data_IF_924949815238
#
_entry.id   IF_924949815238
#
_cell.length_a   1.000
_cell.length_b   1.000
_cell.length_c   1.000
_cell.angle_alpha   90.00
_cell.angle_beta   90.00
_cell.angle_gamma   90.00
#
_symmetry.space_group_name_H-M   'P 1'
#
loop_
_entity.id
_entity.type
_entity.pdbx_description
1 polymer ?
#
# COMPACT_ATOMS: atom_id res chain seq x y z
N UNK A 1 -43.18 -36.05 22.06
CA UNK A 1 -42.14 -37.47 22.38
C UNK A 1 -40.40 -37.23 22.38
N UNK A 2 -39.94 -37.98 23.19
CA UNK A 2 -38.28 -37.16 23.09
C UNK A 2 -37.34 -37.46 22.65
N UNK A 3 -36.35 -36.79 22.31
CA UNK A 3 -34.96 -36.98 22.64
C UNK A 3 -34.05 -35.45 22.85
N UNK A 4 -33.45 -35.28 23.77
CA UNK A 4 -32.19 -34.25 24.43
C UNK A 4 -30.90 -34.97 23.90
N UNK A 5 -30.33 -34.68 22.85
CA UNK A 5 -28.77 -35.65 23.11
C UNK A 5 -28.22 -34.29 23.53
N UNK A 6 -27.16 -33.80 24.36
CA UNK A 6 -26.17 -33.70 24.48
C UNK A 6 -25.15 -34.78 24.75
N UNK A 7 -23.53 -33.63 24.09
CA UNK A 7 -21.97 -34.87 24.05
C UNK A 7 -21.68 -34.22 24.93
N UNK A 8 -20.54 -34.53 25.87
CA UNK A 8 -19.52 -34.13 26.80
C UNK A 8 -18.32 -34.12 26.07
N UNK A 9 -17.42 -33.43 26.75
CA UNK A 9 -15.94 -33.52 26.81
C UNK A 9 -15.39 -35.01 27.50
N UNK A 10 -14.47 -35.41 26.93
CA UNK A 10 -13.19 -36.26 27.73
C UNK A 10 -11.91 -36.01 26.89
N UNK A 11 -10.76 -36.05 27.72
CA UNK A 11 -9.72 -35.90 27.40
C UNK A 11 -8.60 -37.00 28.81
N UNK A 12 -7.51 -37.88 28.37
CA UNK A 12 -6.82 -37.63 28.84
C UNK A 12 -5.53 -37.70 27.88
N UNK A 13 -4.39 -37.31 28.31
CA UNK A 13 -2.47 -37.60 27.61
C UNK A 13 -2.07 -38.48 28.36
N UNK A 14 -1.52 -39.64 27.83
CA UNK A 14 -0.20 -40.76 28.53
C UNK A 14 0.65 -40.40 27.75
N UNK A 15 1.91 -40.60 28.57
CA UNK A 15 3.35 -40.74 27.76
C UNK A 15 3.32 -42.10 28.83
N UNK A 16 4.25 -42.78 27.92
CA UNK A 16 5.34 -43.39 28.94
C UNK A 16 6.32 -43.99 27.87
N UNK A 17 7.65 -44.43 28.67
CA UNK A 17 8.60 -44.70 27.98
C UNK A 17 9.81 -45.71 28.78
N UNK A 18 10.18 -46.76 27.88
CA UNK A 18 11.40 -48.04 28.60
C UNK A 18 12.61 -47.63 28.16
N UNK A 19 13.12 -48.27 29.35
CA UNK A 19 14.63 -48.23 29.22
C UNK A 19 15.63 -49.85 29.58
N UNK A 20 15.94 -50.32 28.96
CA UNK A 20 16.44 -51.34 29.32
C UNK A 20 18.05 -51.98 30.70
N UNK A 21 17.64 -53.08 31.17
CA UNK A 21 18.58 -53.84 31.59
C UNK A 21 18.83 -55.32 31.56
N UNK A 22 19.98 -55.57 31.22
CA UNK A 22 21.23 -55.64 31.54
C UNK A 22 20.82 -57.13 33.34
N UNK A 23 22.00 -58.74 33.11
CA UNK A 23 23.25 -58.37 32.57
C UNK A 23 23.76 -60.21 33.24
N UNK A 24 25.08 -59.97 32.59
CA UNK A 24 26.25 -61.83 33.35
C UNK A 24 27.21 -61.76 31.83
N UNK A 25 28.41 -62.12 31.86
CA UNK A 25 29.52 -62.79 33.17
C UNK A 25 29.51 -63.68 32.86
N UNK A 26 31.13 -64.66 32.63
CA UNK A 26 32.46 -63.98 33.04
C UNK A 26 32.93 -64.61 31.38
N UNK A 27 34.11 -64.99 31.53
CA UNK A 27 35.61 -65.19 32.36
C UNK A 27 37.16 -65.29 31.41
N UNK A 28 37.88 -64.60 32.08
CA UNK A 28 39.85 -64.91 32.19
C UNK A 28 40.09 -65.41 30.82
N UNK A 29 41.53 -65.84 31.05
CA UNK A 29 43.30 -64.41 30.65
C UNK A 29 44.07 -64.53 29.92
N UNK A 30 44.32 -63.31 29.65
CA UNK A 30 46.17 -63.71 29.61
C UNK A 30 46.33 -64.15 27.90
N UNK A 31 47.72 -64.08 27.88
CA UNK A 31 48.47 -62.82 26.78
C UNK A 31 49.04 -63.47 25.20
N UNK A 32 49.91 -62.36 24.35
CA UNK A 32 50.91 -62.43 23.81
C UNK A 32 51.01 -60.77 22.87
N UNK A 33 52.74 -61.39 22.56
CA UNK A 33 53.33 -60.04 21.89
C UNK A 33 53.07 -59.79 20.84
N UNK A 34 53.57 -58.42 20.24
CA UNK A 34 54.02 -58.02 18.70
C UNK A 34 53.12 -58.35 17.52
N UNK A 35 52.90 -57.66 16.63
CA UNK A 35 53.64 -57.79 15.33
C UNK A 35 53.39 -55.76 15.26
N UNK A 36 54.78 -55.17 14.06
CA UNK A 36 54.45 -54.34 13.55
C UNK A 36 54.13 -54.29 11.89
N UNK A 37 53.38 -53.58 11.48
CA UNK A 37 53.44 -52.84 10.09
C UNK A 37 52.35 -51.89 9.89
N UNK A 38 53.10 -51.04 8.73
CA UNK A 38 51.75 -50.44 7.88
C UNK A 38 50.95 -49.33 8.46
N UNK A 39 50.99 -48.16 7.86
CA UNK A 39 50.08 -47.23 7.56
C UNK A 39 49.27 -47.00 6.77
N UNK A 40 47.65 -47.13 7.04
CA UNK A 40 47.14 -46.54 6.16
C UNK A 40 46.08 -45.28 7.08
N UNK A 41 46.22 -43.92 5.96
CA UNK A 41 45.63 -43.20 6.05
C UNK A 41 44.35 -43.03 5.50
N UNK A 42 43.20 -42.93 6.15
CA UNK A 42 41.80 -43.15 5.30
C UNK A 42 42.00 -41.55 5.15
N UNK A 43 42.16 -41.34 4.07
CA UNK A 43 42.04 -40.21 3.33
C UNK A 43 40.57 -40.09 2.58
N UNK A 44 39.32 -39.97 3.62
CA UNK A 44 38.50 -39.73 2.87
C UNK A 44 38.07 -38.24 1.88
N UNK A 45 37.74 -38.82 0.62
CA UNK A 45 37.76 -37.65 -0.36
C UNK A 45 36.96 -36.65 -0.15
N UNK A 46 37.43 -34.86 0.02
CA UNK A 46 36.60 -33.77 0.06
C UNK A 46 35.96 -33.40 -1.13
N UNK A 47 35.27 -34.44 -1.43
CA UNK A 47 34.52 -34.21 -2.82
C UNK A 47 32.85 -33.13 -2.39
N UNK A 48 33.13 -32.02 -1.61
CA UNK A 48 31.77 -30.80 -1.49
C UNK A 48 32.37 -30.13 -2.64
N UNK A 49 31.46 -30.98 -4.05
CA UNK A 49 31.13 -30.13 -5.34
C UNK A 49 30.18 -29.52 -4.56
N UNK A 50 29.89 -28.92 -3.73
CA UNK A 50 28.19 -27.73 -3.37
C UNK A 50 29.04 -26.36 -4.32
N UNK A 51 29.43 -26.50 -5.20
CA UNK A 51 29.08 -25.51 -6.18
C UNK A 51 27.53 -24.25 -6.02
N UNK A 52 27.96 -23.11 -5.57
CA UNK A 52 26.92 -22.45 -5.14
C UNK A 52 26.70 -21.70 -6.76
N UNK A 53 25.38 -22.75 -7.30
CA UNK A 53 24.96 -22.48 -8.69
C UNK A 53 24.10 -21.37 -8.64
N UNK A 54 24.54 -19.90 -8.43
CA UNK A 54 24.26 -19.20 -8.97
C UNK A 54 23.99 -19.56 -10.78
N UNK A 55 22.58 -18.92 -10.58
CA UNK A 55 22.57 -19.54 -12.39
C UNK A 55 23.37 -18.70 -13.38
N UNK A 56 23.71 -19.15 -14.14
CA UNK A 56 24.12 -18.29 -15.58
C UNK A 56 23.11 -17.00 -15.55
N UNK A 57 23.44 -16.01 -15.08
CA UNK A 57 22.38 -14.67 -15.21
C UNK A 57 22.30 -14.84 -16.50
N UNK A 58 21.01 -14.54 -17.50
CA UNK A 58 20.83 -14.61 -18.76
C UNK A 58 21.12 -13.23 -19.35
N UNK A 59 21.22 -13.08 -20.93
CA UNK A 59 21.53 -11.17 -21.46
C UNK A 59 20.48 -10.49 -20.87
N UNK A 60 19.39 -11.08 -20.91
CA UNK A 60 17.96 -10.43 -20.50
C UNK A 60 18.16 -10.03 -19.34
N UNK A 61 18.45 -10.66 -18.06
CA UNK A 61 18.61 -10.22 -16.68
C UNK A 61 19.77 -9.13 -16.38
N UNK A 62 20.45 -9.04 -17.42
CA UNK A 62 21.90 -7.93 -17.20
C UNK A 62 21.60 -7.14 -17.57
N UNK A 63 20.65 -7.12 -18.70
CA UNK A 63 19.95 -5.83 -19.89
C UNK A 63 19.42 -5.03 -18.35
N UNK A 64 18.54 -5.86 -18.20
CA UNK A 64 17.38 -5.34 -17.11
C UNK A 64 17.85 -4.70 -15.67
N UNK A 65 18.99 -5.86 -15.28
CA UNK A 65 19.33 -5.08 -14.16
C UNK A 65 20.17 -3.54 -14.33
N UNK A 66 20.60 -3.47 -15.74
CA UNK A 66 21.67 -2.24 -16.12
C UNK A 66 20.46 -1.32 -16.01
N UNK A 67 19.68 -1.24 -16.77
CA UNK A 67 18.54 -0.78 -16.69
C UNK A 67 17.47 0.03 -15.47
N UNK A 68 17.01 -1.18 -15.15
CA UNK A 68 16.81 -0.79 -13.54
C UNK A 68 17.32 0.28 -12.54
N UNK A 69 18.71 -0.06 -12.76
CA UNK A 69 20.07 1.06 -12.49
C UNK A 69 20.22 2.08 -12.52
N UNK A 70 20.01 2.40 -14.38
CA UNK A 70 19.98 3.58 -14.80
C UNK A 70 18.34 4.50 -14.55
N UNK A 71 17.42 3.89 -14.46
CA UNK A 71 16.41 4.85 -14.23
C UNK A 71 16.30 4.95 -12.58
N UNK A 72 16.59 4.65 -12.44
CA UNK A 72 17.02 4.49 -10.06
C UNK A 72 17.56 5.89 -10.13
N UNK A 73 19.10 6.41 -10.91
CA UNK A 73 19.86 7.30 -10.59
C UNK A 73 19.18 8.04 -11.48
N UNK A 74 18.39 8.31 -12.05
CA UNK A 74 17.62 9.39 -13.16
C UNK A 74 16.65 9.96 -12.26
N UNK A 75 15.39 8.88 -11.67
CA UNK A 75 14.56 9.35 -10.64
C UNK A 75 15.78 10.42 -9.53
N UNK A 76 16.79 9.82 -8.63
CA UNK A 76 17.16 10.31 -7.80
C UNK A 76 18.02 11.52 -8.09
N UNK A 77 18.12 12.06 -9.31
CA UNK A 77 18.75 12.97 -9.54
C UNK A 77 17.90 14.10 -10.34
N UNK A 78 16.92 13.65 -10.87
CA UNK A 78 16.24 15.35 -11.79
C UNK A 78 15.23 15.69 -11.08
N UNK A 79 14.66 15.03 -10.03
CA UNK A 79 13.51 15.57 -8.93
C UNK A 79 13.43 16.10 -8.00
N UNK A 80 14.48 15.57 -6.98
CA UNK A 80 14.14 15.71 -5.51
C UNK A 80 14.39 17.19 -5.22
N UNK A 81 14.48 18.07 -5.59
CA UNK A 81 14.17 19.71 -4.95
C UNK A 81 13.03 20.34 -5.10
N UNK A 82 12.28 19.36 -5.97
CA UNK A 82 10.58 19.66 -6.15
C UNK A 82 9.84 18.77 -4.88
N UNK A 83 10.35 18.02 -4.99
CA UNK A 83 9.74 16.86 -3.86
C UNK A 83 9.93 17.16 -2.83
N UNK A 84 10.54 17.89 -2.35
CA UNK A 84 11.48 18.59 -1.40
C UNK A 84 10.90 19.46 -1.21
N UNK A 85 10.00 20.57 -1.58
CA UNK A 85 9.59 21.56 -1.51
C UNK A 85 7.98 21.21 -1.20
N UNK A 86 7.27 20.12 -1.93
CA UNK A 86 6.12 19.61 -1.78
C UNK A 86 6.15 18.83 -0.70
N UNK A 87 7.12 18.04 -0.08
CA UNK A 87 6.79 17.59 1.09
C UNK A 87 7.13 18.47 2.49
N UNK A 88 7.97 19.54 2.32
CA UNK A 88 7.70 20.73 3.39
C UNK A 88 6.50 21.40 3.67
N UNK A 89 5.55 21.69 2.09
CA UNK A 89 3.94 22.29 2.11
C UNK A 89 3.30 20.92 3.06
N UNK A 90 3.29 19.62 2.64
CA UNK A 90 2.72 18.89 2.94
C UNK A 90 2.76 18.71 4.83
N UNK A 91 4.47 18.94 5.17
CA UNK A 91 4.95 18.63 6.35
C UNK A 91 4.31 20.04 7.55
N UNK A 92 4.11 21.03 6.75
CA UNK A 92 4.25 22.04 7.67
C UNK A 92 2.20 22.48 7.69
N UNK A 93 1.55 21.65 6.42
CA UNK A 93 -0.46 21.58 7.00
C UNK A 93 -0.28 20.34 7.68
N UNK A 94 0.15 19.11 7.82
CA UNK A 94 0.33 18.18 9.16
C UNK A 94 0.56 18.87 10.12
N UNK A 95 1.77 19.56 10.49
CA UNK A 95 1.99 20.30 11.94
C UNK A 95 1.38 21.65 12.52
N UNK A 96 0.25 21.86 11.76
CA UNK A 96 -0.62 23.07 11.65
C UNK A 96 -1.89 22.01 12.26
N UNK A 97 -2.27 21.47 11.29
CA UNK A 97 -3.53 20.65 11.64
C UNK A 97 -3.36 19.48 12.20
N UNK A 98 -2.13 19.68 13.54
CA UNK A 98 -1.98 18.28 14.38
C UNK A 98 -2.70 16.81 14.04
N UNK A 99 -1.84 16.67 12.67
CA UNK A 99 -2.48 15.47 12.11
C UNK A 99 -1.75 14.10 12.50
N UNK A 100 -1.63 13.23 13.19
CA UNK A 100 -0.94 11.98 13.33
C UNK A 100 -0.88 10.97 11.93
N UNK A 101 -0.06 10.77 11.19
CA UNK A 101 -0.46 10.35 9.99
C UNK A 101 0.68 8.93 10.05
N UNK A 102 -0.30 8.09 9.73
CA UNK A 102 0.00 6.33 9.47
C UNK A 102 0.39 6.60 8.27
N UNK A 103 1.57 6.68 7.66
CA UNK A 103 2.25 6.29 5.97
C UNK A 103 2.92 5.20 6.52
N UNK A 104 2.93 4.19 5.32
CA UNK A 104 3.71 2.40 5.68
C UNK A 104 4.22 2.45 4.04
N UNK A 105 5.20 2.51 4.39
CA UNK A 105 6.34 2.28 2.98
C UNK A 105 6.12 0.80 2.56
N UNK A 106 5.03 0.86 1.38
CA UNK A 106 4.66 -0.45 0.48
C UNK A 106 3.11 -0.51 0.27
N UNK A 107 2.79 0.07 1.36
CA UNK A 107 1.08 0.16 1.74
C UNK A 107 0.90 1.19 1.04
N UNK A 108 -0.10 1.33 -0.01
CA UNK A 108 -1.01 2.22 -0.81
C UNK A 108 -1.64 3.23 0.11
N UNK A 109 -2.55 2.19 1.06
CA UNK A 109 -3.31 3.62 1.97
C UNK A 109 -2.52 4.53 3.24
N UNK A 110 -2.77 5.89 2.89
CA UNK A 110 -2.59 7.19 3.91
C UNK A 110 -3.81 7.55 4.54
N UNK A 111 -3.02 7.01 6.36
CA UNK A 111 -4.45 7.23 7.09
C UNK A 111 -3.72 8.93 7.78
N UNK A 112 -4.63 9.50 7.98
CA UNK A 112 -4.03 10.58 8.72
C UNK A 112 -5.21 11.32 9.91
N UNK A 113 -4.92 11.12 10.93
CA UNK A 113 -5.84 10.76 12.44
C UNK A 113 -5.32 12.47 13.43
N UNK A 114 -7.09 12.73 13.85
CA UNK A 114 -6.83 14.13 14.69
C UNK A 114 -8.11 13.63 15.89
N UNK A 115 -7.81 14.17 17.13
CA UNK A 115 -9.14 14.46 17.61
C UNK A 115 -10.03 15.86 17.74
N UNK A 116 -10.92 16.34 17.74
CA UNK A 116 -12.00 17.13 17.68
C UNK A 116 -12.74 17.52 18.74
N UNK A 117 -12.47 17.88 20.36
CA UNK A 117 -13.35 17.75 21.09
C UNK A 117 -13.32 16.13 22.14
N UNK A 118 -14.25 15.39 21.43
CA UNK A 118 -14.69 13.96 22.08
C UNK A 118 -14.38 13.19 20.79
N UNK A 119 -14.45 13.92 19.40
CA UNK A 119 -14.58 13.05 18.42
C UNK A 119 -13.23 12.62 17.64
N UNK A 120 -12.89 11.55 17.26
CA UNK A 120 -12.01 11.26 16.49
C UNK A 120 -12.37 11.61 15.06
N UNK A 121 -11.04 11.98 14.34
CA UNK A 121 -11.27 12.04 12.90
C UNK A 121 -10.23 11.26 12.41
N UNK A 122 -10.67 10.19 11.16
CA UNK A 122 -9.56 9.92 10.55
C UNK A 122 -9.82 10.31 9.11
N UNK A 123 -9.03 10.70 8.32
CA UNK A 123 -8.86 10.76 6.87
C UNK A 123 -7.87 9.69 6.16
N UNK A 124 -8.33 8.74 5.15
CA UNK A 124 -7.65 7.86 4.36
C UNK A 124 -7.76 8.13 2.77
N UNK A 125 -6.53 8.17 2.01
CA UNK A 125 -6.51 8.26 0.58
C UNK A 125 -5.62 7.65 0.00
N UNK A 126 -6.15 7.15 -1.13
CA UNK A 126 -4.88 6.34 -1.83
C UNK A 126 -4.23 6.63 -2.79
N UNK A 127 -2.53 6.25 -3.41
CA UNK A 127 -2.34 6.12 -4.01
C UNK A 127 -2.72 5.65 -5.33
N UNK A 128 -3.11 4.66 -5.28
CA UNK A 128 -4.07 4.03 -6.59
C UNK A 128 -5.19 5.00 -7.10
N UNK A 129 -5.37 6.45 -6.90
CA UNK A 129 -6.04 6.99 -7.54
C UNK A 129 -5.74 7.61 -8.75
N UNK A 130 -4.28 8.08 -8.93
CA UNK A 130 -3.75 8.63 -9.93
C UNK A 130 -3.65 7.84 -10.86
N UNK A 131 -3.25 6.44 -10.61
CA UNK A 131 -2.87 5.43 -11.61
C UNK A 131 -4.20 4.75 -12.16
N UNK A 132 -5.58 5.15 -11.59
CA UNK A 132 -6.41 4.83 -12.67
C UNK A 132 -7.31 6.12 -13.56
N UNK A 133 -6.27 7.09 -13.12
CA UNK A 133 -6.69 8.53 -13.92
C UNK A 133 -6.00 8.58 -15.45
N UNK A 134 -4.54 8.15 -15.14
CA UNK A 134 -3.81 7.93 -16.36
C UNK A 134 -4.05 6.74 -17.44
N UNK A 135 -4.75 5.38 -16.76
CA UNK A 135 -5.85 4.90 -17.76
C UNK A 135 -6.55 4.99 -17.80
N UNK A 136 -7.27 6.04 -17.73
CA UNK A 136 -8.55 6.65 -18.58
C UNK A 136 -7.65 7.88 -19.55
N UNK A 137 -6.93 8.74 -19.05
CA UNK A 137 -6.48 9.92 -20.64
C UNK A 137 -5.56 8.89 -21.70
N UNK A 138 -4.80 7.92 -21.60
CA UNK A 138 -4.35 6.64 -22.49
C UNK A 138 -5.81 6.11 -23.33
N UNK A 139 -6.66 6.33 -22.91
CA UNK A 139 -7.84 5.76 -23.53
C UNK A 139 -8.76 6.88 -24.66
N UNK A 140 -8.67 7.76 -23.95
CA UNK A 140 -9.32 9.15 -24.76
C UNK A 140 -8.62 9.48 -26.07
N UNK A 141 -7.14 10.01 -25.55
CA UNK A 141 -6.42 10.14 -26.43
C UNK A 141 -6.09 9.11 -27.89
N UNK A 142 -6.54 7.94 -27.38
CA UNK A 142 -6.54 7.14 -29.01
C UNK A 142 -7.57 6.96 -29.00
N UNK A 143 -8.77 7.89 -28.61
CA UNK A 143 -9.78 8.08 -29.64
C UNK A 143 -9.87 9.13 -30.45
N UNK A 144 -9.45 10.04 -29.63
CA UNK A 144 -8.92 11.53 -30.27
C UNK A 144 -7.63 11.95 -31.77
N UNK A 145 -7.01 10.56 -31.76
CA UNK A 145 -6.56 9.56 -32.79
C UNK A 145 -7.38 9.86 -34.26
N UNK A 146 -8.01 9.08 -34.10
CA UNK A 146 -9.09 8.65 -35.16
C UNK A 146 -9.78 9.76 -35.76
N UNK A 147 -10.41 10.97 -35.21
CA UNK A 147 -10.69 12.06 -35.51
C UNK A 147 -10.25 13.12 -35.88
N UNK A 148 -8.26 13.22 -35.70
CA UNK A 148 -7.77 14.25 -36.04
C UNK A 148 -7.33 13.80 -37.75
N UNK A 149 -6.72 12.68 -38.24
CA UNK A 149 -6.74 12.64 -39.48
C UNK A 149 -7.55 13.21 -40.33
N UNK A 150 -8.84 13.11 -40.34
CA UNK A 150 -9.89 13.74 -41.03
C UNK A 150 -9.87 14.51 -41.68
N UNK A 151 -9.60 16.17 -40.38
CA UNK A 151 -9.60 17.25 -40.56
C UNK A 151 -8.26 17.66 -41.79
N UNK A 152 -7.16 17.19 -41.38
CA UNK A 152 -5.54 17.66 -41.77
C UNK A 152 -5.31 17.86 -43.28
N UNK A 153 -6.60 17.12 -44.08
CA UNK A 153 -6.08 17.61 -45.43
C UNK A 153 -7.13 19.16 -46.04
N UNK A 154 -7.35 19.82 -45.35
CA UNK A 154 -7.49 21.04 -45.96
C UNK A 154 -7.60 22.52 -45.01
N UNK A 155 -5.86 22.66 -44.62
CA UNK A 155 -5.61 23.97 -44.01
C UNK A 155 -3.77 23.98 -44.30
N UNK A 156 -3.06 24.40 -45.19
CA UNK A 156 -1.65 24.61 -45.41
C UNK A 156 -1.25 26.10 -45.29
N UNK A 157 -0.08 25.83 -44.59
CA UNK A 157 0.71 27.63 -44.46
C UNK A 157 0.51 27.83 -43.33
N UNK A 158 1.66 28.55 -42.79
CA UNK A 158 2.03 29.63 -41.80
C UNK A 158 1.25 29.73 -40.69
N UNK A 159 2.10 29.30 -39.47
CA UNK A 159 2.36 29.49 -38.01
C UNK A 159 3.85 29.16 -37.32
N UNK A 160 5.00 29.95 -37.51
CA UNK A 160 5.89 29.51 -36.76
C UNK A 160 5.44 30.30 -35.76
N UNK A 161 4.41 29.67 -34.53
CA UNK A 161 4.71 30.57 -33.33
C UNK A 161 5.47 29.73 -32.49
N UNK A 162 6.39 30.91 -31.49
CA UNK A 162 6.77 30.02 -30.39
C UNK A 162 6.14 29.51 -29.62
N UNK A 163 6.46 28.02 -29.15
CA UNK A 163 6.01 27.30 -28.12
C UNK A 163 6.78 28.21 -27.02
N UNK A 164 6.64 29.33 -26.57
CA UNK A 164 7.01 29.77 -24.83
C UNK A 164 6.46 28.61 -23.84
N UNK A 165 7.12 28.36 -22.95
CA UNK A 165 7.30 27.36 -22.01
C UNK A 165 6.13 27.68 -21.38
N UNK A 166 4.69 27.49 -21.85
CA UNK A 166 3.34 27.39 -20.81
C UNK A 166 3.86 26.41 -19.67
N UNK A 167 3.80 26.96 -18.67
CA UNK A 167 3.94 26.23 -17.38
C UNK A 167 2.55 25.91 -16.92
N UNK A 168 1.90 24.97 -17.81
CA UNK A 168 0.47 24.51 -17.75
C UNK A 168 0.51 24.08 -16.16
N UNK A 169 0.12 24.26 -14.95
CA UNK A 169 0.41 23.55 -13.50
C UNK A 169 -0.50 22.32 -13.67
N UNK A 170 0.06 21.12 -13.45
CA UNK A 170 -0.40 20.19 -13.83
C UNK A 170 -1.50 19.73 -12.89
N UNK A 171 -2.56 19.05 -14.14
CA UNK A 171 -3.84 19.02 -13.43
C UNK A 171 -4.37 18.18 -12.41
N UNK A 172 -4.95 19.08 -11.51
CA UNK A 172 -5.81 18.51 -10.52
C UNK A 172 -6.56 17.37 -10.33
N UNK A 173 -5.76 16.19 -10.16
CA UNK A 173 -6.22 14.98 -10.15
C UNK A 173 -6.65 14.56 -8.87
N UNK A 174 -8.60 14.29 -9.46
CA UNK A 174 -9.99 14.11 -8.50
C UNK A 174 -9.42 12.63 -7.56
N UNK A 175 -8.85 12.94 -6.45
CA UNK A 175 -8.45 12.23 -5.75
C UNK A 175 -9.78 11.44 -4.22
N UNK A 176 -10.10 10.32 -4.42
CA UNK A 176 -10.79 9.87 -3.57
C UNK A 176 -10.58 9.53 -2.06
N UNK A 177 -11.24 10.86 -1.16
CA UNK A 177 -10.85 10.77 0.65
C UNK A 177 -11.79 10.18 0.79
N UNK A 178 -11.71 9.49 1.71
CA UNK A 178 -12.77 8.93 2.68
C UNK A 178 -12.36 9.41 4.23
N UNK A 179 -12.97 9.72 4.97
CA UNK A 179 -13.68 10.92 5.88
C UNK A 179 -14.14 9.97 7.10
N UNK A 180 -13.93 9.76 8.41
CA UNK A 180 -14.32 8.80 9.16
C UNK A 180 -14.75 9.74 10.76
N UNK A 181 -15.54 9.93 11.12
CA UNK A 181 -16.01 11.01 12.36
C UNK A 181 -16.26 9.96 13.59
N UNK A 182 -15.46 9.60 14.80
CA UNK A 182 -16.11 8.73 15.45
C UNK A 182 -16.82 9.59 16.75
N UNK A 183 -17.58 9.42 17.14
CA UNK A 183 -18.08 9.70 18.55
C UNK A 183 -18.71 8.58 19.66
N UNK A 184 -17.79 9.25 20.80
CA UNK A 184 -17.92 8.14 21.61
C UNK A 184 -19.48 7.61 22.19
N UNK A 185 -19.68 6.34 21.97
CA UNK A 185 -21.16 5.68 22.31
C UNK A 185 -21.81 6.06 21.18
N UNK A 186 -21.88 6.63 20.27
CA UNK A 186 -22.95 7.17 19.31
C UNK A 186 -22.39 6.95 17.89
N UNK A 187 -21.22 5.84 17.88
CA UNK A 187 -21.18 5.14 16.39
C UNK A 187 -19.98 6.49 15.89
N UNK A 188 -20.16 5.89 14.13
CA UNK A 188 -19.03 7.15 13.74
C UNK A 188 -20.07 7.31 12.35
N UNK A 189 -19.94 8.46 11.52
CA UNK A 189 -19.94 9.16 10.14
C UNK A 189 -18.88 8.40 9.23
N UNK A 190 -19.40 7.77 8.17
CA UNK A 190 -18.78 7.52 7.49
C UNK A 190 -18.78 8.54 5.79
N UNK A 191 -18.29 9.38 5.80
CA UNK A 191 -18.15 10.58 4.42
C UNK A 191 -17.05 9.98 3.52
N UNK A 192 -18.03 10.22 2.06
CA UNK A 192 -16.80 9.61 1.17
C UNK A 192 -16.97 11.03 0.20
N UNK A 193 -15.92 11.30 -0.11
CA UNK A 193 -15.73 12.59 -0.84
C UNK A 193 -14.83 12.13 -2.14
N UNK A 194 -14.96 13.22 -3.04
CA UNK A 194 -13.74 13.72 -4.26
C UNK A 194 -13.24 15.08 -3.76
N UNK A 195 -11.73 15.21 -4.08
CA UNK A 195 -10.88 16.26 -3.98
C UNK A 195 -10.51 16.42 -5.13
N UNK A 196 -10.94 17.88 -5.45
CA UNK A 196 -10.17 18.48 -6.71
C UNK A 196 -10.47 19.89 -6.43
N UNK A 197 -9.60 20.70 -6.93
CA UNK A 197 -9.57 22.11 -7.13
C UNK A 197 -9.55 22.66 -5.65
N UNK A 198 -9.15 22.05 -4.83
CA UNK A 198 -8.92 22.62 -3.52
C UNK A 198 -10.16 22.16 -2.82
N UNK A 199 -11.49 21.66 -3.09
CA UNK A 199 -12.32 21.80 -2.91
C UNK A 199 -12.92 20.32 -2.18
N UNK A 200 -13.54 20.01 -1.06
CA UNK A 200 -14.13 18.49 -0.59
C UNK A 200 -15.48 18.22 -1.78
N UNK A 201 -15.77 17.57 -2.62
CA UNK A 201 -16.94 17.15 -3.00
C UNK A 201 -18.30 16.26 -2.73
N UNK A 202 -18.56 16.51 -1.52
CA UNK A 202 -19.41 15.22 -0.79
C UNK A 202 -20.02 14.29 -1.93
N UNK A 203 -19.85 12.81 -1.98
CA UNK A 203 -20.50 11.91 -2.46
C UNK A 203 -21.56 11.08 -1.65
N UNK A 204 -21.35 10.98 -0.72
CA UNK A 204 -21.94 10.01 0.58
C UNK A 204 -21.38 10.47 1.79
N UNK A 205 -22.92 10.28 2.77
CA UNK A 205 -22.94 10.11 3.81
C UNK A 205 -23.79 9.35 4.83
N UNK A 206 -22.68 8.29 4.87
CA UNK A 206 -23.32 7.08 6.13
C UNK A 206 -23.50 7.05 7.31
N UNK A 207 -23.93 6.75 7.61
CA UNK A 207 -23.90 6.41 9.66
C UNK A 207 -24.02 4.83 10.33
N UNK A 208 -22.71 4.67 10.87
CA UNK A 208 -22.64 3.46 11.22
C UNK A 208 -22.91 3.46 13.05
N UNK A 209 -23.89 2.81 13.77
CA UNK A 209 -24.13 2.40 15.14
C UNK A 209 -22.31 2.03 15.88
N UNK A 210 -21.63 1.24 15.16
CA UNK A 210 -19.81 0.71 15.36
C UNK A 210 -19.22 1.53 14.35
N UNK A 211 -18.06 2.32 15.09
CA UNK A 211 -17.14 3.13 14.77
C UNK A 211 -16.33 2.00 13.65
N UNK A 212 -16.19 0.25 14.19
CA UNK A 212 -15.56 -0.51 13.71
C UNK A 212 -16.00 -0.98 11.68
N UNK A 213 -17.61 -0.34 11.65
CA UNK A 213 -17.85 -0.68 10.34
C UNK A 213 -17.53 0.18 9.43
N UNK A 214 -17.18 1.60 10.20
CA UNK A 214 -16.44 2.82 8.89
C UNK A 214 -15.66 2.54 8.48
N UNK A 215 -14.45 2.09 9.83
CA UNK A 215 -13.32 1.41 9.38
C UNK A 215 -12.57 0.01 8.79
N UNK A 216 -13.92 -0.43 7.95
CA UNK A 216 -13.95 -1.84 7.53
C UNK A 216 -12.38 -2.38 6.94
N UNK A 217 -11.26 -2.57 7.81
CA UNK A 217 -10.49 -3.24 7.62
C UNK A 217 -10.27 -4.47 7.36
N UNK A 218 -11.21 -5.40 6.45
CA UNK A 218 -11.59 -6.56 6.90
C UNK A 218 -12.81 -7.24 5.72
N UNK A 219 -12.95 -7.57 4.80
CA UNK A 219 -13.89 -8.21 4.14
C UNK A 219 -15.29 -8.70 4.58
N UNK A 220 -15.41 -9.34 5.52
CA UNK A 220 -16.31 -9.73 6.54
C UNK A 220 -17.06 -8.48 7.17
N UNK A 221 -16.40 -7.06 7.59
CA UNK A 221 -16.96 -5.86 7.60
C UNK A 221 -17.65 -5.00 6.52
N UNK A 222 -16.74 -4.95 5.44
CA UNK A 222 -17.06 -4.50 4.15
C UNK A 222 -18.54 -5.12 3.66
N UNK A 223 -18.33 -6.50 3.35
CA UNK A 223 -19.77 -6.79 3.08
C UNK A 223 -21.20 -6.95 4.42
N UNK A 224 -20.69 -6.74 5.66
CA UNK A 224 -21.89 -5.85 6.50
C UNK A 224 -22.14 -4.47 6.23
N UNK A 225 -21.09 -3.96 5.69
CA UNK A 225 -21.33 -2.08 5.72
C UNK A 225 -21.63 -1.94 4.54
N UNK A 226 -21.76 -2.56 3.17
CA UNK A 226 -22.62 -2.85 1.67
C UNK A 226 -24.11 -3.26 2.10
N UNK A 227 -24.35 -4.08 3.23
CA UNK A 227 -25.70 -4.74 3.65
C UNK A 227 -26.40 -3.43 4.35
N UNK A 228 -26.22 -2.77 5.24
CA UNK A 228 -26.85 -1.33 5.46
C UNK A 228 -27.09 -0.21 4.66
N UNK A 229 -28.55 0.62 4.99
CA UNK A 229 -28.19 1.61 4.06
C UNK A 229 -27.22 2.90 4.02
N UNK A 230 -26.90 3.25 3.10
CA UNK A 230 -26.23 4.36 3.16
C UNK A 230 -26.12 6.14 3.14
N UNK A 231 -27.24 6.11 2.95
CA UNK A 231 -27.69 7.33 3.07
C UNK A 231 -28.85 7.93 1.34
N UNK A 232 -29.29 8.68 1.23
CA UNK A 232 -29.49 9.25 0.04
C UNK A 232 -28.49 9.88 -1.07
N UNK A 233 -28.61 9.36 -2.27
CA UNK A 233 -27.72 10.16 -2.77
C UNK A 233 -27.21 12.03 -2.59
N UNK A 234 -26.24 12.49 -2.53
CA UNK A 234 -25.87 13.69 -1.31
C UNK A 234 -26.27 14.61 -2.04
N UNK A 235 -26.57 14.58 -3.33
CA UNK A 235 -27.27 15.81 -4.18
C UNK A 235 -28.77 15.93 -4.21
N UNK A 236 -29.31 15.22 -3.39
CA UNK A 236 -30.57 15.03 -3.88
C UNK A 236 -31.12 15.73 -1.85
N UNK A 237 -30.20 15.79 -1.12
CA UNK A 237 -30.52 16.57 0.46
C UNK A 237 -30.88 18.21 -0.53
N UNK A 238 -31.10 18.70 0.80
CA UNK A 238 -31.89 20.24 0.78
C UNK A 238 -30.24 21.18 1.31
N UNK A 239 -30.37 22.71 0.29
CA UNK A 239 -29.30 22.96 -0.31
C UNK A 239 -28.50 23.69 1.26
N UNK A 240 -29.19 23.70 1.91
CA UNK A 240 -28.91 24.31 3.36
C UNK A 240 -28.00 23.34 4.19
N UNK A 241 -28.54 22.57 4.16
CA UNK A 241 -28.20 21.25 4.69
C UNK A 241 -26.95 20.33 3.99
N UNK A 242 -26.47 20.58 2.77
CA UNK A 242 -25.54 20.53 2.12
C UNK A 242 -24.44 21.35 2.38
N UNK A 243 -24.42 22.71 2.83
CA UNK A 243 -23.68 23.56 2.37
C UNK A 243 -23.50 23.71 4.53
N UNK A 244 -24.37 22.72 4.91
CA UNK A 244 -24.08 22.76 6.44
C UNK A 244 -22.56 20.98 7.04
N UNK A 245 -23.00 20.54 5.67
CA UNK A 245 -21.71 19.50 5.26
C UNK A 245 -20.29 19.96 5.40
N UNK A 246 -20.26 20.89 4.38
CA UNK A 246 -19.28 21.51 4.41
C UNK A 246 -18.46 22.30 5.72
N UNK A 247 -19.28 22.77 6.00
CA UNK A 247 -18.77 23.87 7.47
C UNK A 247 -18.32 22.92 8.31
N UNK A 248 -19.24 21.59 8.56
CA UNK A 248 -18.95 20.52 9.50
C UNK A 248 -17.53 20.07 9.23
N UNK A 249 -17.13 20.06 7.83
CA UNK A 249 -15.71 19.51 7.95
C UNK A 249 -14.72 20.46 7.93
N UNK A 250 -14.87 21.65 7.42
CA UNK A 250 -14.23 22.93 7.28
C UNK A 250 -13.88 23.03 9.22
N UNK A 251 -14.59 23.15 10.22
CA UNK A 251 -14.93 23.22 11.37
C UNK A 251 -13.84 22.33 12.16
N UNK A 252 -13.36 21.31 11.35
CA UNK A 252 -12.52 19.60 11.85
C UNK A 252 -11.69 20.12 11.05
N UNK A 253 -10.79 21.19 10.75
CA UNK A 253 -9.60 20.92 10.03
C UNK A 253 -9.76 20.68 8.99
N UNK A 254 -10.86 20.33 7.83
CA UNK A 254 -10.50 19.93 6.69
C UNK A 254 -11.19 21.13 5.68
N UNK A 255 -10.42 22.02 5.30
CA UNK A 255 -10.47 23.18 5.00
C UNK A 255 -9.73 23.43 3.38
N UNK A 256 -9.80 24.01 2.45
CA UNK A 256 -8.59 24.09 0.72
C UNK A 256 -7.04 23.98 1.48
N UNK A 257 -6.90 24.18 2.21
CA UNK A 257 -5.75 23.65 2.61
C UNK A 257 -5.48 22.41 2.75
N UNK A 258 -5.79 21.69 3.75
CA UNK A 258 -5.48 20.47 3.33
C UNK A 258 -6.22 20.10 2.19
N UNK A 259 -7.18 19.94 1.63
CA UNK A 259 -7.79 19.79 0.23
C UNK A 259 -6.49 19.72 -0.68
N UNK A 260 -5.70 20.95 -0.80
CA UNK A 260 -5.01 21.22 -1.83
C UNK A 260 -3.69 20.02 -1.56
N UNK A 261 -3.20 19.52 -0.08
CA UNK A 261 -2.12 18.91 0.38
C UNK A 261 -2.61 17.38 0.03
N UNK A 262 -3.48 17.14 -0.39
CA UNK A 262 -4.14 15.51 -0.11
C UNK A 262 -3.46 15.29 -1.91
N UNK A 263 -3.68 15.75 -3.49
CA UNK A 263 -2.72 15.23 -4.66
C UNK A 263 -1.18 15.47 -4.31
N UNK A 264 -0.95 16.42 -3.68
CA UNK A 264 0.53 16.75 -3.47
C UNK A 264 1.20 15.39 -2.89
N UNK A 265 0.53 14.98 -1.59
CA UNK A 265 0.83 14.13 -0.77
C UNK A 265 0.59 12.78 -1.18
N UNK A 266 -0.14 12.47 -2.38
CA UNK A 266 -0.05 11.29 -3.10
C UNK A 266 1.15 11.11 -4.12
N UNK A 267 1.26 12.17 -5.17
CA UNK A 267 2.36 12.09 -5.46
C UNK A 267 3.63 12.18 -5.04
N UNK A 268 3.85 12.78 -3.90
CA UNK A 268 5.11 12.17 -3.32
C UNK A 268 5.25 11.55 -2.63
N UNK A 269 4.03 10.21 -2.31
CA UNK A 269 3.85 9.30 -1.71
C UNK A 269 4.51 7.97 -3.45
N UNK A 270 3.94 8.30 -4.41
CA UNK A 270 4.10 7.29 -5.11
C UNK A 270 5.60 7.66 -5.51
N UNK A 271 6.03 8.54 -5.69
CA UNK A 271 7.45 8.91 -6.27
C UNK A 271 8.26 7.91 -5.44
N UNK A 272 7.87 7.97 -4.01
CA UNK A 272 8.83 7.48 -2.80
C UNK A 272 8.47 5.61 -3.18
N UNK A 273 7.09 5.42 -3.63
CA UNK A 273 7.13 3.68 -3.76
C UNK A 273 7.62 3.14 -4.95
N UNK A 274 7.45 4.22 -5.82
CA UNK A 274 7.79 3.71 -7.43
C UNK A 274 9.91 3.35 -7.01
N UNK A 275 10.20 4.61 -6.72
CA UNK A 275 11.91 4.29 -5.96
C UNK A 275 12.27 3.37 -5.45
N UNK A 276 11.32 2.36 -4.25
CA UNK A 276 11.46 1.40 -3.73
C UNK A 276 11.07 0.17 -4.76
N UNK A 277 9.84 0.71 -5.05
CA UNK A 277 9.92 -0.67 -6.54
C UNK A 277 11.21 -1.27 -7.51
N UNK A 278 11.70 0.01 -8.34
CA UNK A 278 12.64 -0.04 -8.53
C UNK A 278 13.78 -0.95 -7.85
N UNK A 279 14.15 -0.30 -6.93
CA UNK A 279 15.22 -1.17 -5.82
C UNK A 279 14.72 -2.19 -5.39
N UNK A 280 13.68 -2.37 -5.45
CA UNK A 280 13.18 -4.08 -4.64
C UNK A 280 12.77 -4.66 -6.18
N UNK A 281 12.69 -4.53 -7.22
CA UNK A 281 12.93 -5.02 -8.28
C UNK A 281 14.33 -5.91 -8.90
N UNK A 282 15.08 -5.02 -9.18
CA UNK A 282 16.77 -4.51 -9.20
C UNK A 282 17.42 -5.77 -7.97
N UNK A 283 17.03 -5.54 -6.84
CA UNK A 283 17.83 -6.58 -5.76
C UNK A 283 16.91 -8.09 -5.98
N UNK A 284 15.79 -8.30 -6.37
CA UNK A 284 15.51 -9.44 -6.87
C UNK A 284 15.70 -9.88 -7.97
N UNK A 285 15.81 -9.19 -9.26
CA UNK A 285 16.86 -9.74 -10.26
C UNK A 285 18.36 -10.38 -10.31
N UNK A 286 19.02 -9.55 -9.23
CA UNK A 286 20.23 -9.44 -8.83
C UNK A 286 20.80 -10.51 -8.23
N UNK A 287 19.71 -11.43 -7.73
CA UNK A 287 19.74 -12.37 -6.26
C UNK A 287 20.54 -13.65 -6.57
#
# INVERSE_FOLDING_TARGET
MLSLRTITRSIPRTFSRSIATSALRPAFPKPALQSWNQATKPAYAAFSTSSIFKAPSSEVDIDLLAKLEDELRHEKSSEIPEFEEQQEAIDDVVKHGEWQVKDVAGEQEVILTKKFGTENIRVSFTVADIQNISEQEDFDDASLADEMDFQNQSRGQDAEASAEDIEHPEPSFPARVTITVEKPNNGALLIQTVVQDGVFQIEEVSHFAKAELAQSLTAEKDWTRQSLYAGPPFENLDEDLQGLWDRYLEDRGLNAEFANMVPDYISVKEQKEYLRWLETVKNFIGA
#
